data_IF_584954891345
#
_entry.id   IF_584954891345
#
_cell.length_a   1.000
_cell.length_b   1.000
_cell.length_c   1.000
_cell.angle_alpha   90.00
_cell.angle_beta   90.00
_cell.angle_gamma   90.00
#
_symmetry.space_group_name_H-M   'P 1'
#
loop_
_entity.id
_entity.type
_entity.pdbx_description
1 polymer ?
#
# COMPACT_ATOMS: atom_id res chain seq x y z
N UNK A 1 -5.34 -2.24 20.82
CA UNK A 1 -4.16 -3.57 20.72
C UNK A 1 -4.31 -4.39 21.87
N UNK A 2 -4.43 -5.41 21.18
CA UNK A 2 -4.45 -6.74 22.40
C UNK A 2 -2.50 -6.92 22.03
N UNK A 3 -2.15 -6.85 23.60
CA UNK A 3 -0.51 -7.17 23.94
C UNK A 3 0.24 -8.25 22.83
N UNK A 4 -1.18 -9.51 22.02
CA UNK A 4 -0.69 -10.50 21.21
C UNK A 4 -0.14 -9.84 19.67
N UNK A 5 -0.99 -8.73 19.40
CA UNK A 5 -0.43 -8.30 17.91
C UNK A 5 0.92 -7.26 17.95
N UNK A 6 1.29 -6.87 19.29
CA UNK A 6 2.14 -5.90 19.62
C UNK A 6 3.31 -6.86 19.58
N UNK A 7 3.63 -7.95 19.67
CA UNK A 7 4.04 -9.23 20.00
C UNK A 7 4.64 -9.79 19.12
N UNK A 8 3.65 -10.09 18.03
CA UNK A 8 3.35 -10.60 17.01
C UNK A 8 4.51 -9.28 15.35
N UNK A 9 3.78 -8.18 15.91
CA UNK A 9 5.05 -7.12 15.02
C UNK A 9 6.43 -7.18 15.22
N UNK A 10 6.20 -7.63 16.44
CA UNK A 10 8.17 -7.70 16.10
C UNK A 10 8.74 -8.49 15.98
N UNK A 11 7.84 -9.66 16.27
CA UNK A 11 8.60 -11.11 15.54
C UNK A 11 8.60 -10.92 14.31
N UNK A 12 7.93 -10.33 13.31
CA UNK A 12 7.57 -9.96 12.39
C UNK A 12 8.88 -9.63 11.77
N UNK A 13 9.99 -8.76 12.53
CA UNK A 13 11.22 -7.81 12.48
C UNK A 13 12.27 -9.10 12.70
N UNK A 14 11.89 -10.01 13.54
CA UNK A 14 13.04 -11.10 13.54
C UNK A 14 14.46 -11.45 12.59
N UNK A 15 15.63 -11.76 13.42
CA UNK A 15 16.57 -12.24 12.37
C UNK A 15 15.89 -13.85 11.83
N UNK A 16 15.30 -14.41 12.73
CA UNK A 16 14.73 -16.16 12.94
C UNK A 16 13.76 -15.97 11.34
N UNK A 17 14.01 -16.72 10.59
CA UNK A 17 12.86 -16.77 9.40
C UNK A 17 11.52 -17.43 9.80
N UNK A 18 11.59 -18.26 10.48
CA UNK A 18 11.23 -19.52 11.44
C UNK A 18 9.97 -18.47 12.34
N UNK A 19 10.86 -17.24 13.00
CA UNK A 19 9.86 -16.29 13.59
C UNK A 19 8.88 -15.48 13.00
N UNK A 20 9.57 -14.91 11.84
CA UNK A 20 8.75 -14.00 10.90
C UNK A 20 7.23 -15.16 10.04
N UNK A 21 7.33 -15.88 9.79
CA UNK A 21 6.64 -16.81 9.11
C UNK A 21 5.51 -16.94 10.62
N UNK A 22 6.18 -17.46 11.44
CA UNK A 22 5.13 -17.78 12.59
C UNK A 22 4.35 -16.82 12.77
N UNK A 23 4.98 -15.96 12.83
CA UNK A 23 4.19 -14.35 13.19
C UNK A 23 2.68 -13.56 12.33
N UNK A 24 3.35 -13.88 10.53
CA UNK A 24 2.80 -13.67 9.61
C UNK A 24 1.71 -14.75 9.61
N UNK A 25 1.98 -16.09 9.50
CA UNK A 25 0.40 -16.84 10.34
C UNK A 25 -0.38 -16.82 10.85
N UNK A 26 -0.02 -16.27 11.80
CA UNK A 26 -0.88 -15.88 13.07
C UNK A 26 -1.41 -14.69 13.00
N UNK A 27 -1.08 -13.57 12.25
CA UNK A 27 -1.32 -12.25 11.87
C UNK A 27 -2.64 -12.73 10.52
N UNK A 28 -2.29 -13.17 9.93
CA UNK A 28 -3.34 -13.88 8.90
C UNK A 28 -4.48 -14.27 9.54
N UNK A 29 -3.94 -15.31 10.45
CA UNK A 29 -5.46 -16.04 10.90
C UNK A 29 -6.40 -15.05 11.94
N UNK A 30 -6.18 -13.66 12.29
CA UNK A 30 -6.73 -12.89 12.43
C UNK A 30 -7.69 -12.28 11.96
N UNK A 31 -7.05 -12.09 10.57
CA UNK A 31 -7.72 -11.19 9.29
C UNK A 31 -7.94 -9.62 9.34
N UNK A 32 -9.20 -9.09 9.81
CA UNK A 32 -9.32 -7.88 10.11
C UNK A 32 -8.65 -7.17 11.07
N UNK A 33 -8.86 -8.20 12.37
CA UNK A 33 -8.31 -7.98 13.38
C UNK A 33 -6.90 -7.69 13.56
N UNK A 34 -6.04 -7.67 12.93
CA UNK A 34 -4.50 -8.16 12.08
C UNK A 34 -4.30 -6.00 11.71
N UNK A 35 -5.49 -5.50 11.61
CA UNK A 35 -5.18 -4.25 10.74
C UNK A 35 -4.12 -2.91 11.76
N UNK A 36 -3.90 -3.09 12.75
CA UNK A 36 -3.02 -2.54 14.10
C UNK A 36 -1.49 -2.63 13.30
N UNK A 37 -1.61 -4.23 13.01
CA UNK A 37 0.14 -4.78 11.96
C UNK A 37 0.27 -4.18 10.49
N UNK A 38 -0.44 -3.38 10.07
CA UNK A 38 -0.73 -3.03 8.85
C UNK A 38 0.87 -2.44 7.89
N UNK A 39 1.64 -1.57 8.99
CA UNK A 39 2.75 -1.72 8.27
C UNK A 39 4.10 -2.61 9.05
N UNK A 40 3.62 -3.18 9.57
CA UNK A 40 4.43 -4.47 10.07
C UNK A 40 4.42 -5.48 8.73
N UNK A 41 3.49 -5.44 8.29
CA UNK A 41 3.27 -6.65 7.34
C UNK A 41 3.90 -6.17 5.75
N UNK A 42 2.83 -5.12 5.92
CA UNK A 42 4.05 -4.10 4.33
C UNK A 42 5.11 -4.06 4.49
N UNK A 43 6.04 -3.65 5.65
CA UNK A 43 7.58 -3.48 5.39
C UNK A 43 7.85 -5.22 5.39
N UNK A 44 7.48 -5.88 5.93
CA UNK A 44 7.77 -7.54 5.86
C UNK A 44 7.72 -8.12 4.75
N UNK A 45 6.51 -7.31 3.61
CA UNK A 45 6.52 -7.74 2.34
C UNK A 45 7.36 -7.69 1.56
N UNK A 46 8.88 -7.70 1.40
CA UNK A 46 9.97 -7.83 0.95
C UNK A 46 10.91 -8.82 1.39
N UNK A 47 10.48 -9.54 2.58
CA UNK A 47 11.42 -10.16 3.32
C UNK A 47 12.00 -11.80 2.46
N UNK A 48 12.01 -12.68 3.08
CA UNK A 48 12.53 -14.25 2.00
C UNK A 48 10.85 -14.95 1.61
N UNK A 49 11.54 -15.52 0.07
CA UNK A 49 9.72 -15.83 -0.64
C UNK A 49 9.19 -16.57 0.43
N UNK A 50 8.89 -17.49 1.82
CA UNK A 50 8.26 -17.66 2.14
C UNK A 50 7.47 -17.18 3.21
N UNK A 51 7.72 -16.04 3.99
CA UNK A 51 7.33 -15.24 4.30
C UNK A 51 6.48 -14.06 3.80
N UNK A 52 7.22 -14.41 2.53
CA UNK A 52 6.16 -13.06 1.54
C UNK A 52 5.09 -13.79 1.14
N UNK A 53 4.53 -14.56 0.85
CA UNK A 53 3.63 -15.51 0.71
C UNK A 53 2.28 -15.47 1.56
N UNK A 54 2.86 -15.66 3.08
CA UNK A 54 1.69 -15.69 4.43
C UNK A 54 1.69 -13.90 4.69
N UNK A 55 2.87 -12.99 4.15
CA UNK A 55 2.52 -11.57 4.26
C UNK A 55 1.49 -11.17 3.10
N UNK A 56 1.69 -11.09 1.99
CA UNK A 56 0.81 -11.17 1.19
C UNK A 56 -0.39 -11.61 1.27
N UNK A 57 -1.10 -12.98 1.70
CA UNK A 57 -2.05 -13.25 1.82
C UNK A 57 -2.37 -12.54 3.29
N UNK A 58 -1.93 -12.17 4.18
CA UNK A 58 -2.50 -11.31 5.35
C UNK A 58 -2.81 -10.09 4.99
N UNK A 59 -2.19 -9.42 3.87
CA UNK A 59 -2.26 -7.95 3.54
C UNK A 59 -3.40 -7.95 2.63
N UNK A 60 -3.91 -9.38 1.97
CA UNK A 60 -5.28 -9.42 1.26
C UNK A 60 -6.18 -8.85 1.96
N UNK A 61 -6.44 -10.01 3.15
CA UNK A 61 -7.20 -10.13 4.18
C UNK A 61 -7.61 -9.16 5.09
N UNK A 62 -6.42 -8.44 5.28
CA UNK A 62 -6.53 -7.00 6.26
C UNK A 62 -7.59 -6.01 6.07
N UNK A 63 -8.19 -5.89 5.01
CA UNK A 63 -9.17 -5.12 5.26
C UNK A 63 -8.70 -3.23 5.34
N UNK A 64 -9.02 -2.42 5.33
CA UNK A 64 -8.59 -1.06 5.62
C UNK A 64 -8.16 -1.32 6.79
N UNK A 65 -6.64 -0.60 6.49
CA UNK A 65 -5.96 0.04 7.83
C UNK A 65 -6.28 0.87 8.78
N UNK A 66 -6.11 0.84 9.90
CA UNK A 66 -6.50 2.10 10.90
C UNK A 66 -6.15 3.27 10.35
N UNK A 67 -6.73 4.26 10.70
CA UNK A 67 -6.44 5.92 10.43
C UNK A 67 -4.40 6.36 10.52
N UNK A 68 -4.43 5.71 12.05
CA UNK A 68 -3.02 6.17 12.98
C UNK A 68 -1.54 5.66 11.42
N UNK A 69 -2.36 4.56 10.65
CA UNK A 69 -1.55 4.22 9.86
C UNK A 69 -0.97 4.63 8.57
N UNK A 70 -2.03 5.57 8.20
CA UNK A 70 -1.46 6.48 7.05
C UNK A 70 -0.63 7.21 7.03
N UNK A 71 0.36 7.77 8.11
CA UNK A 71 1.86 8.41 7.95
C UNK A 71 3.21 7.55 7.64
N UNK A 72 2.77 6.34 8.20
CA UNK A 72 3.94 5.54 8.17
C UNK A 72 3.61 4.78 6.79
N UNK A 73 2.49 4.57 6.09
CA UNK A 73 2.17 3.69 5.28
C UNK A 73 2.64 5.00 3.54
N UNK A 74 1.84 6.31 3.90
CA UNK A 74 2.71 6.67 3.09
C UNK A 74 3.92 7.10 2.72
N UNK A 75 5.50 7.60 4.01
CA UNK A 75 6.81 6.98 3.70
C UNK A 75 6.76 6.32 3.20
N UNK A 76 6.19 4.92 3.33
CA UNK A 76 6.88 3.65 2.22
C UNK A 76 6.64 3.98 0.96
N UNK A 77 6.05 4.91 0.01
CA UNK A 77 5.46 4.52 -0.93
C UNK A 77 6.79 5.51 -1.39
N UNK A 78 7.96 5.28 -0.84
CA UNK A 78 9.16 6.10 -1.53
C UNK A 78 10.18 4.94 -1.82
N UNK A 79 10.00 3.72 -0.95
CA UNK A 79 11.60 2.94 -0.84
C UNK A 79 11.55 2.13 -1.95
N UNK A 80 13.03 1.94 -2.40
CA UNK A 80 13.52 1.16 -3.83
C UNK A 80 13.46 0.12 -3.86
N UNK A 81 12.15 -0.51 -3.33
CA UNK A 81 10.98 -1.59 -3.23
C UNK A 81 10.46 -1.79 -4.27
N UNK A 82 9.78 -3.30 -4.61
CA UNK A 82 8.40 -3.61 -5.51
C UNK A 82 7.67 -3.78 -4.33
N UNK A 83 7.36 -4.58 -3.36
CA UNK A 83 6.83 -5.10 -3.10
C UNK A 83 5.60 -4.05 -1.63
N UNK A 84 6.80 -3.66 -0.84
CA UNK A 84 6.21 -2.87 0.29
C UNK A 84 5.63 -1.47 -0.37
N UNK A 85 6.25 -0.66 -1.36
CA UNK A 85 5.62 0.57 -1.75
C UNK A 85 4.35 0.04 -2.60
N UNK A 86 4.13 -1.35 -3.39
CA UNK A 86 2.91 -1.67 -3.49
C UNK A 86 1.85 -1.21 -2.95
N UNK A 87 2.29 -2.42 -1.85
CA UNK A 87 1.39 -2.54 -1.11
C UNK A 87 0.66 -1.52 0.09
N UNK A 88 1.74 -0.35 0.39
CA UNK A 88 1.60 0.56 0.88
C UNK A 88 0.52 1.17 0.03
N UNK A 89 0.56 1.47 -1.23
CA UNK A 89 -0.37 2.41 -2.06
C UNK A 89 -1.58 1.24 -1.92
N UNK A 90 -1.80 0.66 -2.08
CA UNK A 90 -2.78 -1.02 -2.25
C UNK A 90 -3.80 -0.20 -0.70
N UNK A 91 -3.07 -0.23 0.61
CA UNK A 91 -4.07 -0.36 1.99
C UNK A 91 -3.96 1.49 1.72
N UNK A 92 -3.23 2.15 1.26
CA UNK A 92 -3.87 3.87 1.01
C UNK A 92 -5.11 3.49 0.47
N UNK A 93 -5.01 3.15 -0.63
CA UNK A 93 -6.16 3.49 -1.88
C UNK A 93 -7.94 2.63 -0.99
N UNK A 94 -7.51 1.45 -0.05
CA UNK A 94 -8.45 1.10 1.20
C UNK A 94 -8.78 2.11 1.53
N UNK A 95 -8.26 2.94 2.05
CA UNK A 95 -8.98 4.12 2.82
C UNK A 95 -9.79 4.79 2.33
N UNK A 96 -9.77 4.97 0.51
CA UNK A 96 -10.55 5.98 0.22
C UNK A 96 -10.50 7.49 0.72
N UNK A 97 -11.33 8.51 0.51
CA UNK A 97 -11.21 9.76 1.15
C UNK A 97 -10.72 9.65 2.21
N UNK A 98 -10.67 8.94 3.22
CA UNK A 98 -9.88 8.92 4.42
C UNK A 98 -8.38 9.43 3.78
N UNK A 99 -7.69 8.88 3.05
CA UNK A 99 -6.61 8.67 2.85
C UNK A 99 -6.11 9.87 1.75
N UNK A 100 -6.58 10.95 1.76
CA UNK A 100 -6.68 12.54 1.45
C UNK A 100 -5.05 13.11 1.96
N UNK A 101 -4.63 12.87 2.97
CA UNK A 101 -3.59 12.99 3.77
C UNK A 101 -1.70 12.92 2.84
N UNK A 102 -2.51 11.77 2.12
CA UNK A 102 -1.16 11.08 1.47
C UNK A 102 -0.99 11.08 0.05
N UNK A 103 -2.32 12.03 -0.29
CA UNK A 103 -1.95 12.36 -1.88
C UNK A 103 -0.60 12.63 -2.19
N UNK A 104 -0.44 13.71 -1.59
CA UNK A 104 1.29 14.06 -2.16
C UNK A 104 2.42 12.91 -2.39
N UNK A 105 2.11 12.12 -1.30
CA UNK A 105 3.25 10.92 -1.72
C UNK A 105 2.93 10.00 -2.67
N UNK A 106 1.36 9.93 -2.67
CA UNK A 106 0.99 9.13 -4.11
C UNK A 106 1.18 9.39 -5.59
N UNK A 107 1.47 11.29 -5.68
CA UNK A 107 1.64 11.51 -6.80
C UNK A 107 3.04 11.58 -6.83
N UNK A 108 3.66 11.50 -6.14
CA UNK A 108 5.06 11.11 -6.22
C UNK A 108 5.30 10.04 -6.85
N UNK A 109 4.57 9.10 -6.22
CA UNK A 109 4.95 7.82 -6.56
C UNK A 109 4.42 7.07 -7.92
N UNK A 110 3.23 7.72 -8.58
CA UNK A 110 2.73 7.78 -9.80
C UNK A 110 3.30 8.19 -10.67
N UNK A 111 4.40 9.48 -10.36
CA UNK A 111 5.11 10.19 -11.59
C UNK A 111 6.77 9.49 -11.06
N UNK A 112 6.88 8.58 -10.50
CA UNK A 112 8.68 8.80 -10.50
C UNK A 112 9.18 7.69 -9.86
N UNK A 113 8.36 6.48 -9.20
CA UNK A 113 8.69 5.37 -8.44
C UNK A 113 9.08 4.73 -9.88
N UNK A 114 10.61 3.83 -9.35
CA UNK A 114 11.65 2.89 -10.56
C UNK A 114 10.09 2.09 -10.88
N UNK A 115 9.19 1.35 -10.30
CA UNK A 115 8.92 -0.10 -10.40
C UNK A 115 7.92 0.69 -11.24
N UNK A 116 6.81 0.11 -11.99
CA UNK A 116 6.11 0.10 -12.65
C UNK A 116 4.62 -0.35 -12.09
N UNK A 117 4.51 -1.33 -11.15
CA UNK A 117 3.97 -1.73 -10.61
C UNK A 117 3.59 -0.90 -9.37
N UNK A 118 4.32 -0.30 -8.87
CA UNK A 118 4.04 0.54 -7.81
C UNK A 118 3.36 1.77 -8.64
N UNK A 119 4.08 2.53 -9.40
CA UNK A 119 3.61 3.66 -10.05
C UNK A 119 2.06 2.90 -10.45
N UNK A 120 1.48 2.15 -11.01
CA UNK A 120 0.15 1.23 -11.49
C UNK A 120 -1.08 1.83 -10.13
N UNK A 121 0.13 0.94 -8.91
CA UNK A 121 -1.06 0.69 -7.66
C UNK A 121 -1.02 2.27 -7.30
N UNK A 122 -0.11 3.39 -7.19
CA UNK A 122 -0.19 4.79 -7.04
C UNK A 122 -1.54 5.35 -7.51
N UNK A 123 -1.30 5.00 -9.07
CA UNK A 123 -2.51 5.88 -9.87
C UNK A 123 -3.65 5.50 -9.46
N UNK A 124 -3.99 3.73 -9.16
CA UNK A 124 -5.08 3.41 -8.61
C UNK A 124 -5.62 3.75 -7.41
N UNK A 125 -4.82 4.22 -6.42
CA UNK A 125 -5.06 4.84 -4.73
C UNK A 125 -5.72 6.06 -4.98
N UNK A 126 -5.12 6.69 -6.16
CA UNK A 126 -5.68 8.08 -6.39
C UNK A 126 -7.10 8.51 -6.75
N UNK A 127 -7.23 7.49 -7.66
CA UNK A 127 -8.71 7.35 -7.95
C UNK A 127 -9.40 6.74 -7.11
N UNK A 128 -9.40 5.78 -6.20
CA UNK A 128 -10.28 5.49 -5.06
C UNK A 128 -10.11 6.46 -4.09
N UNK A 129 -8.90 7.29 -4.21
CA UNK A 129 -9.14 8.46 -2.64
C UNK A 129 -10.30 9.23 -3.48
N UNK A 130 -10.44 9.74 -5.02
CA UNK A 130 -11.26 10.37 -5.64
C UNK A 130 -11.16 11.97 -5.55
N UNK A 131 -12.64 12.54 -5.26
CA UNK A 131 -12.16 14.38 -5.79
C UNK A 131 -11.17 14.95 -4.34
N UNK A 132 -10.92 14.40 -3.42
CA UNK A 132 -10.10 15.08 -2.91
C UNK A 132 -8.78 15.31 -3.56
N UNK A 133 -8.36 14.04 -4.24
CA UNK A 133 -7.24 13.59 -5.08
C UNK A 133 -6.81 14.79 -6.18
N UNK A 134 -8.03 16.19 -6.51
CA UNK A 134 -7.66 16.89 -7.20
C UNK A 134 -6.52 17.22 -7.98
N UNK A 135 -5.48 17.19 -7.01
CA UNK A 135 -3.85 18.22 -6.77
C UNK A 135 -3.15 16.67 -7.85
N UNK A 136 -3.67 15.39 -8.12
CA UNK A 136 -2.99 14.42 -8.93
C UNK A 136 -3.36 14.75 -10.40
N UNK A 137 -4.42 15.40 -10.79
CA UNK A 137 -4.66 15.56 -12.28
C UNK A 137 -3.73 15.81 -13.33
N UNK A 138 -2.51 17.04 -12.90
CA UNK A 138 -1.82 17.38 -13.53
C UNK A 138 -1.35 16.28 -14.09
N UNK A 139 -0.58 15.51 -13.10
CA UNK A 139 0.36 14.38 -12.84
C UNK A 139 -0.34 13.09 -13.73
N UNK A 140 -1.47 12.85 -13.30
CA UNK A 140 -2.45 11.77 -13.82
C UNK A 140 -2.65 12.35 -16.30
N UNK A 141 -2.54 13.42 -16.26
CA UNK A 141 -2.90 13.69 -17.52
C UNK A 141 -1.12 13.69 -18.27
N UNK A 142 -0.47 13.69 -17.65
CA UNK A 142 1.51 13.68 -18.39
C UNK A 142 1.30 12.32 -18.07
N UNK A 143 0.94 11.01 -17.01
CA UNK A 143 0.98 9.60 -16.53
C UNK A 143 -0.08 9.07 -18.37
N UNK A 144 -0.87 9.89 -18.44
CA UNK A 144 -2.11 9.21 -19.49
C UNK A 144 -1.51 9.30 -21.20
N UNK A 145 -0.44 10.26 -20.97
CA UNK A 145 0.29 10.34 -22.53
C UNK A 145 1.51 9.61 -22.90
N UNK A 146 2.17 8.71 -21.50
CA UNK A 146 2.81 7.92 -21.77
C UNK A 146 2.73 6.93 -22.82
N UNK A 147 3.69 5.74 -22.99
CA UNK A 147 3.49 4.69 -24.27
C UNK A 147 3.06 3.73 -23.25
N UNK A 148 2.85 3.28 -21.58
CA UNK A 148 2.50 1.95 -20.76
C UNK A 148 0.96 2.17 -21.20
N UNK A 149 0.32 1.12 -21.81
CA UNK A 149 -0.80 0.91 -22.11
C UNK A 149 -2.05 0.89 -21.15
N UNK A 150 -1.14 0.36 -19.63
CA UNK A 150 -2.55 -0.11 -18.36
C UNK A 150 -2.47 1.06 -18.05
N UNK A 151 -1.11 1.63 -17.87
CA UNK A 151 -0.65 2.90 -16.74
C UNK A 151 -1.47 4.20 -17.62
N UNK A 152 -1.44 4.57 -19.05
CA UNK A 152 -2.30 5.49 -19.24
C UNK A 152 -3.61 5.18 -19.50
N UNK A 153 -4.32 3.93 -19.31
CA UNK A 153 -5.65 3.96 -18.95
C UNK A 153 -6.27 4.15 -17.76
N UNK A 154 -5.28 3.67 -16.97
CA UNK A 154 -5.54 3.73 -15.29
C UNK A 154 -5.58 5.02 -14.81
N UNK A 155 -4.74 6.10 -15.48
CA UNK A 155 -4.83 7.57 -15.05
C UNK A 155 -6.10 8.20 -16.25
N UNK A 156 -6.69 7.89 -16.67
CA UNK A 156 -8.06 8.03 -17.72
C UNK A 156 -8.74 7.76 -16.59
N UNK A 157 -9.28 6.80 -16.29
CA UNK A 157 -9.92 5.89 -15.36
C UNK A 157 -10.01 6.58 -13.81
N UNK A 158 -9.05 6.74 -13.32
CA UNK A 158 -8.29 7.42 -11.85
C UNK A 158 -9.01 8.90 -12.06
N UNK A 159 -8.52 9.65 -13.17
CA UNK A 159 -9.16 11.11 -13.33
C UNK A 159 -10.99 11.44 -13.21
N UNK A 160 -11.43 10.12 -14.29
CA UNK A 160 -12.91 10.19 -14.30
C UNK A 160 -13.26 10.06 -12.84
N UNK A 161 -12.61 9.34 -11.75
CA UNK A 161 -13.30 9.23 -10.39
C UNK A 161 -12.85 10.30 -9.62
N UNK A 162 -11.75 11.24 -9.83
CA UNK A 162 -11.62 12.69 -9.23
C UNK A 162 -12.12 13.69 -9.72
N UNK A 163 -12.81 13.70 -10.68
CA UNK A 163 -13.77 14.84 -11.40
C UNK A 163 -15.47 14.62 -11.14
N UNK A 164 -15.53 13.61 -10.29
CA UNK A 164 -16.85 12.81 -10.14
C UNK A 164 -17.63 13.58 -8.77
#
# INVERSE_FOLDING_TARGET
MTAEITSLIESLRSDSASQRQEAASELLSFGPDAAPAAVALVEAADSDSETCDLVTAALEDLGPPAAEMLTPLAAILQRPSLDSPYWAATLLGRLEADAAPAIGELITAAAEHPQLPVRQRAVWALGKIGPPAIAALETLEKISAEDDPRLSSLAGDSMAKIRA
#
